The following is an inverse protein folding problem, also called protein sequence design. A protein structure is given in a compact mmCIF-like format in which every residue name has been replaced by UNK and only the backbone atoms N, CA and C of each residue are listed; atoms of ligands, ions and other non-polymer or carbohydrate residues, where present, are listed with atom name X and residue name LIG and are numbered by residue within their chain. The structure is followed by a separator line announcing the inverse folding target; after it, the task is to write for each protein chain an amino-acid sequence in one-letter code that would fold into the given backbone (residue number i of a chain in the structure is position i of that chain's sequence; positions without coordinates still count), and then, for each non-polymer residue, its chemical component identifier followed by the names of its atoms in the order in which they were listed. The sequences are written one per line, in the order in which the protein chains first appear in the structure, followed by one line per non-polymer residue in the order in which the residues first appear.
data_IF_682199052563
#
_entry.id   IF_682199052563
#
_cell.length_a   1.000
_cell.length_b   1.000
_cell.length_c   1.000
_cell.angle_alpha   90.00
_cell.angle_beta   90.00
_cell.angle_gamma   90.00
#
_symmetry.space_group_name_H-M   'P 1'
#
loop_
_entity.id
_entity.type
_entity.pdbx_description
1 polymer ?
#
# COMPACT_ATOMS: atom_id res chain seq x y z
N UNK A 1 -9.49 6.91 45.06
CA UNK A 1 -8.04 5.93 44.20
C UNK A 1 -8.66 5.63 43.16
N UNK A 2 -10.18 4.83 43.14
CA UNK A 2 -10.55 4.67 41.57
C UNK A 2 -10.75 5.40 39.85
N UNK A 3 -10.51 6.56 40.18
CA UNK A 3 -10.55 7.56 38.98
C UNK A 3 -9.26 7.30 38.59
N UNK A 4 -8.00 7.61 38.98
CA UNK A 4 -6.90 7.68 38.51
C UNK A 4 -6.48 6.61 37.65
N UNK A 5 -6.62 5.38 38.78
CA UNK A 5 -6.16 3.51 38.53
C UNK A 5 -7.29 3.63 37.09
N UNK A 6 -8.81 3.97 36.64
CA UNK A 6 -9.10 3.78 35.00
C UNK A 6 -8.13 4.90 34.63
N UNK A 7 -7.95 6.07 34.47
CA UNK A 7 -7.32 6.99 33.55
C UNK A 7 -5.87 5.91 33.60
N UNK A 8 -5.31 5.83 34.44
CA UNK A 8 -3.92 5.16 33.82
C UNK A 8 -4.35 3.95 33.07
N UNK A 9 -5.39 3.12 33.44
CA UNK A 9 -5.53 2.10 31.97
C UNK A 9 -6.02 2.17 30.96
N UNK A 10 -6.31 3.74 30.61
CA UNK A 10 -6.58 4.14 29.29
C UNK A 10 -5.61 4.38 28.79
N UNK A 11 -4.43 4.92 29.78
CA UNK A 11 -3.08 5.59 28.93
C UNK A 11 -2.61 4.12 28.64
N UNK A 12 -2.51 2.83 29.43
CA UNK A 12 -1.56 1.87 29.19
C UNK A 12 -2.47 0.97 27.49
N UNK A 13 -3.30 1.71 27.39
CA UNK A 13 -4.45 1.01 25.84
C UNK A 13 -3.67 1.49 24.87
N UNK A 14 -3.68 2.76 24.39
CA UNK A 14 -3.09 3.97 24.05
C UNK A 14 -1.98 3.36 23.03
N UNK A 15 -0.73 3.45 24.58
CA UNK A 15 0.39 2.85 24.13
C UNK A 15 1.01 1.70 23.70
N UNK A 16 -0.06 0.83 23.96
CA UNK A 16 -0.26 -0.58 23.26
C UNK A 16 -0.39 -0.87 21.83
N UNK A 17 -0.98 -0.33 21.15
CA UNK A 17 -1.69 -0.24 19.74
C UNK A 17 -0.80 0.47 18.59
N UNK A 18 0.48 0.46 19.02
CA UNK A 18 1.20 0.67 17.91
C UNK A 18 1.99 -0.40 17.62
N UNK A 19 0.79 -1.03 16.90
CA UNK A 19 1.80 -2.44 15.97
C UNK A 19 2.55 -1.65 14.91
N UNK A 20 4.18 -1.57 15.13
CA UNK A 20 4.76 -1.15 13.97
C UNK A 20 4.87 -2.28 12.84
N UNK A 21 4.27 -2.18 11.99
CA UNK A 21 4.19 -2.49 10.90
C UNK A 21 4.96 -1.76 10.17
N UNK A 22 5.92 -1.65 9.76
CA UNK A 22 7.21 -1.41 8.86
C UNK A 22 6.51 -0.48 7.87
N UNK A 23 6.89 1.11 8.20
CA UNK A 23 6.33 1.57 6.86
C UNK A 23 7.04 1.74 6.37
N UNK A 24 6.81 0.82 5.13
CA UNK A 24 7.67 0.28 3.81
C UNK A 24 7.27 2.11 2.78
N UNK A 25 8.38 2.94 2.38
CA UNK A 25 8.29 4.00 1.79
C UNK A 25 7.85 3.85 0.42
N UNK A 26 6.56 3.76 -0.03
CA UNK A 26 6.24 3.73 -1.80
C UNK A 26 7.23 4.84 -2.15
N UNK A 27 8.19 5.55 -1.78
CA UNK A 27 8.83 6.66 -2.30
C UNK A 27 10.03 6.45 -3.35
N UNK A 28 10.48 5.22 -3.75
CA UNK A 28 10.73 4.93 -4.45
C UNK A 28 12.23 5.19 -4.52
N UNK A 29 13.14 5.64 -3.65
CA UNK A 29 14.64 5.83 -2.80
C UNK A 29 15.15 4.21 -1.91
N UNK A 30 14.28 3.52 -1.83
CA UNK A 30 14.54 1.89 -0.95
C UNK A 30 14.76 0.84 -1.93
N UNK A 31 15.60 0.53 -1.45
CA UNK A 31 15.60 -1.20 -2.09
C UNK A 31 14.58 -1.69 -1.14
N UNK A 32 13.69 -2.62 -2.01
CA UNK A 32 12.25 -3.06 -1.35
C UNK A 32 12.57 -5.07 -1.96
N UNK A 33 12.22 -5.64 -0.72
CA UNK A 33 12.05 -7.08 -1.15
C UNK A 33 11.18 -7.77 -1.82
N UNK A 34 10.96 -8.33 -2.34
CA UNK A 34 9.83 -8.98 -2.96
C UNK A 34 8.38 -9.05 -2.18
N UNK A 35 8.83 -9.74 -0.90
CA UNK A 35 7.96 -9.80 0.12
C UNK A 35 6.73 -8.62 0.25
N UNK A 36 7.96 -7.44 0.30
CA UNK A 36 7.64 -6.56 1.39
C UNK A 36 7.06 -5.00 -0.18
N UNK A 37 7.17 -5.75 -1.89
CA UNK A 37 6.59 -5.64 -2.86
C UNK A 37 5.00 -5.82 -2.97
N UNK A 38 4.91 -7.44 -2.59
CA UNK A 38 3.67 -7.94 -2.75
C UNK A 38 2.45 -7.25 -1.31
N UNK A 39 3.19 -7.13 -0.18
CA UNK A 39 2.31 -6.59 0.43
C UNK A 39 1.77 -5.21 0.39
N UNK A 40 1.84 -4.45 -0.62
CA UNK A 40 1.53 -2.99 -0.99
C UNK A 40 0.43 -3.84 -1.69
N UNK A 41 -0.24 -5.04 -2.20
CA UNK A 41 -1.84 -5.38 -2.69
C UNK A 41 -2.27 -5.63 -1.14
N UNK A 42 -3.16 -5.20 -1.14
CA UNK A 42 -4.33 -5.13 -0.33
C UNK A 42 -4.96 -7.53 -0.26
N UNK A 43 -5.02 -7.79 0.57
CA UNK A 43 -6.10 -9.25 0.35
C UNK A 43 -6.87 -9.07 0.16
N UNK A 44 -7.75 -9.35 -0.85
CA UNK A 44 -9.31 -9.48 -1.32
C UNK A 44 -9.75 -10.71 -1.19
N UNK A 45 -10.78 -10.69 -0.59
CA UNK A 45 -12.31 -12.00 -0.60
C UNK A 45 -12.49 -12.39 -1.71
N UNK A 46 -12.60 -13.70 -1.85
CA UNK A 46 -13.57 -14.22 -3.26
C UNK A 46 -14.62 -14.47 -2.99
N UNK A 47 -15.29 -14.19 -3.71
CA UNK A 47 -15.24 -13.54 -5.54
C UNK A 47 -15.20 -12.06 -5.25
N UNK A 48 -14.05 -11.48 -6.53
CA UNK A 48 -13.18 -10.86 -6.49
C UNK A 48 -14.21 -9.72 -7.88
N UNK A 49 -15.05 -8.72 -7.68
CA UNK A 49 -15.45 -7.93 -8.95
C UNK A 49 -14.41 -6.86 -9.51
N UNK A 50 -13.83 -6.70 -10.41
CA UNK A 50 -13.36 -5.68 -11.02
C UNK A 50 -14.32 -4.72 -11.94
N UNK A 51 -14.77 -3.41 -11.72
CA UNK A 51 -15.77 -3.19 -12.82
C UNK A 51 -15.07 -1.86 -13.37
N UNK A 52 -15.20 -1.28 -15.03
CA UNK A 52 -14.90 0.26 -15.16
C UNK A 52 -14.57 1.50 -14.20
N UNK A 53 -16.37 1.28 -13.33
CA UNK A 53 -16.21 2.43 -12.14
C UNK A 53 -15.24 2.27 -11.28
N UNK A 54 -14.80 0.96 -10.98
CA UNK A 54 -13.63 0.55 -9.84
C UNK A 54 -12.59 1.57 -10.02
N UNK A 55 -12.48 1.66 -11.34
CA UNK A 55 -10.74 2.00 -12.24
C UNK A 55 -11.01 3.63 -12.15
N UNK A 56 -12.52 3.79 -12.49
CA UNK A 56 -12.36 5.51 -12.79
C UNK A 56 -12.26 5.99 -11.36
N UNK A 57 -12.34 5.69 -10.07
CA UNK A 57 -12.37 5.96 -9.17
C UNK A 57 -10.98 6.89 -8.76
N UNK A 58 -10.84 8.30 -8.22
CA UNK A 58 -9.59 8.82 -7.80
C UNK A 58 -8.70 8.25 -6.45
N UNK A 59 -8.18 7.62 -6.92
CA UNK A 59 -7.25 6.93 -5.47
C UNK A 59 -6.19 8.22 -4.72
N UNK A 60 -5.98 8.11 -3.52
CA UNK A 60 -4.83 9.23 -3.08
C UNK A 60 -4.11 9.17 -3.59
N UNK A 61 -3.19 10.08 -3.86
CA UNK A 61 -1.78 10.08 -4.44
C UNK A 61 -0.71 9.09 -3.47
N UNK A 62 -0.53 9.18 -2.20
CA UNK A 62 -0.35 8.04 -1.16
C UNK A 62 0.17 6.78 -1.07
N UNK A 63 -1.50 6.68 -2.03
CA UNK A 63 -1.33 4.93 -2.45
C UNK A 63 -1.14 4.39 -3.39
N UNK A 64 -0.15 5.10 -4.63
CA UNK A 64 0.53 4.93 -5.69
C UNK A 64 1.91 4.30 -5.52
N UNK A 65 2.08 3.65 -6.00
CA UNK A 65 3.30 2.71 -6.37
C UNK A 65 4.66 3.66 -7.09
N UNK A 66 5.64 4.61 -6.10
CA UNK A 66 6.42 5.21 -7.18
C UNK A 66 6.84 3.88 -8.50
N UNK A 67 6.96 4.83 -9.98
CA UNK A 67 7.36 3.96 -10.74
C UNK A 67 8.99 3.92 -10.86
N UNK A 68 9.80 4.16 -9.95
CA UNK A 68 11.53 3.55 -9.86
C UNK A 68 11.06 2.22 -9.00
N UNK A 69 10.35 2.12 -8.21
CA UNK A 69 9.97 0.96 -6.93
C UNK A 69 9.72 -0.03 -8.42
N UNK A 70 7.98 0.57 -8.81
CA UNK A 70 7.61 -0.60 -9.78
C UNK A 70 8.80 -1.18 -10.44
N UNK A 71 9.51 -0.59 -11.34
CA UNK A 71 10.46 -0.66 -12.23
C UNK A 71 11.61 -1.86 -11.75
N UNK A 72 11.76 -2.21 -10.38
CA UNK A 72 12.64 -2.95 -9.80
C UNK A 72 12.11 -4.50 -10.06
N UNK A 73 10.53 -4.99 -10.17
CA UNK A 73 10.20 -5.91 -10.23
C UNK A 73 9.47 -6.12 -11.51
N UNK A 74 9.03 -5.11 -12.02
CA UNK A 74 8.24 -5.36 -13.66
C UNK A 74 9.11 -4.64 -14.82
N UNK A 75 9.71 -4.45 -15.89
CA UNK A 75 10.51 -4.15 -16.66
C UNK A 75 9.71 -2.93 -16.97
N UNK A 76 10.32 -1.87 -17.57
CA UNK A 76 9.71 -0.61 -17.88
C UNK A 76 9.21 -1.09 -19.70
N UNK A 77 9.68 -2.09 -20.30
CA UNK A 77 9.58 -2.03 -21.76
C UNK A 77 8.04 -2.19 -21.72
N UNK A 78 7.34 -2.79 -21.02
CA UNK A 78 5.54 -3.24 -20.62
C UNK A 78 5.19 -2.22 -21.16
N UNK A 79 5.50 -0.75 -20.29
CA UNK A 79 4.45 0.51 -19.85
C UNK A 79 5.19 1.42 -21.55
N UNK A 80 6.22 1.11 -21.86
CA UNK A 80 6.77 1.89 -23.27
C UNK A 80 5.89 1.66 -24.54
N UNK A 81 5.34 0.38 -24.56
CA UNK A 81 4.14 0.27 -26.03
C UNK A 81 2.91 0.91 -25.52
N UNK A 82 1.99 0.79 -24.36
CA UNK A 82 0.86 1.90 -24.28
C UNK A 82 1.70 3.15 -23.94
N UNK A 83 1.74 3.24 -23.12
CA UNK A 83 2.07 5.03 -22.67
C UNK A 83 3.29 5.67 -22.89
N UNK A 84 4.07 5.14 -24.00
CA UNK A 84 5.16 5.35 -24.76
C UNK A 84 6.71 6.45 -23.81
N UNK A 85 6.62 7.59 -23.57
CA UNK A 85 7.50 8.43 -22.61
C UNK A 85 6.86 8.56 -21.81
N UNK A 86 5.70 8.50 -21.24
CA UNK A 86 4.86 8.96 -19.98
C UNK A 86 4.69 7.88 -19.51
N UNK A 87 5.17 8.43 -17.85
CA UNK A 87 5.26 7.02 -16.41
C UNK A 87 4.21 7.32 -15.87
N UNK A 88 2.77 6.11 -16.39
CA UNK A 88 1.69 6.31 -15.81
C UNK A 88 1.64 5.79 -14.12
N UNK A 89 0.77 6.48 -13.36
CA UNK A 89 0.69 6.16 -12.03
C UNK A 89 0.01 5.02 -12.05
N UNK A 90 0.86 4.02 -10.79
CA UNK A 90 0.84 2.83 -10.82
C UNK A 90 -0.06 2.82 -8.74
N UNK A 91 -1.08 2.16 -9.02
CA UNK A 91 -2.08 1.77 -7.66
C UNK A 91 -2.82 0.30 -7.76
N UNK A 92 -1.84 -0.28 -6.51
CA UNK A 92 -2.15 -1.71 -6.35
C UNK A 92 -3.51 -2.11 -5.69
N UNK A 93 -4.55 -2.63 -6.70
CA UNK A 93 -5.85 -3.09 -6.26
C UNK A 93 -5.96 -4.09 -5.63
N UNK A 94 -5.19 -5.14 -5.24
CA UNK A 94 -5.67 -6.31 -4.44
C UNK A 94 -4.35 -8.02 -4.54
N UNK A 95 -4.42 -8.41 -3.80
CA UNK A 95 -4.09 -9.78 -4.08
C UNK A 95 -4.97 -10.49 -3.43
N UNK A 96 -5.01 -12.63 -4.01
CA UNK A 96 -5.96 -13.33 -3.28
C UNK A 96 -4.73 -14.21 -2.09
N UNK A 97 -5.55 -14.72 -1.02
CA UNK A 97 -4.58 -15.41 -0.06
C UNK A 97 -3.71 -16.96 -1.16
#
# INVERSE_FOLDING_TARGET
MNRFLLALCFLALVIGSCKNKKVISRTGEDEVEAADFIGFFQSVDLPFTIADTTLSKKLPDSSAIAYQLFTQFVPDSIFKKDFGKTKPKIYPLGKTK
#
